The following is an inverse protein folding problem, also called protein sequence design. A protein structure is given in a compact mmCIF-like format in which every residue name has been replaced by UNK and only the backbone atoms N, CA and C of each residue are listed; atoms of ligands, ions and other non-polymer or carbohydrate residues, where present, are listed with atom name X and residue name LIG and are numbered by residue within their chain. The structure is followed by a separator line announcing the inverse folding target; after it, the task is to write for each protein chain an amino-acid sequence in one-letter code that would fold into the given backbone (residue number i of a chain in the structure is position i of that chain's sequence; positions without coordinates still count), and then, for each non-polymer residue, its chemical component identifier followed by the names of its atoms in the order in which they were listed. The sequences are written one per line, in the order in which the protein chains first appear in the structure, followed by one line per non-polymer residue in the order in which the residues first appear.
data_IF_901094695374
#
_entry.id   IF_901094695374
#
_cell.length_a   1.000
_cell.length_b   1.000
_cell.length_c   1.000
_cell.angle_alpha   90.00
_cell.angle_beta   90.00
_cell.angle_gamma   90.00
#
_symmetry.space_group_name_H-M   'P 1'
#
loop_
_entity.id
_entity.type
_entity.pdbx_description
1 polymer ?
#
# COMPACT_ATOMS: atom_id res chain seq x y z
N UNK A 1 3.94 3.48 5.91
CA UNK A 1 2.83 2.06 6.75
C UNK A 1 2.49 1.15 5.31
N UNK A 2 1.56 0.54 5.75
CA UNK A 2 0.97 -0.58 4.95
C UNK A 2 0.13 -1.06 5.64
N UNK A 3 -0.77 -1.82 4.55
CA UNK A 3 -2.65 -2.70 4.89
C UNK A 3 -2.04 -3.92 4.34
N UNK A 4 -2.60 -4.81 5.05
CA UNK A 4 -2.64 -6.21 4.62
C UNK A 4 -4.13 -6.46 4.04
N UNK A 5 -4.29 -7.29 3.20
CA UNK A 5 -5.76 -7.28 2.95
C UNK A 5 -5.31 -8.77 3.97
N UNK A 6 -6.85 -8.76 4.99
CA UNK A 6 -7.08 -9.31 6.51
C UNK A 6 -8.68 -9.56 6.63
N UNK A 7 -9.26 -10.69 6.37
CA UNK A 7 -10.58 -11.18 6.14
C UNK A 7 -11.02 -10.83 7.56
N UNK A 8 -10.24 -10.73 8.53
CA UNK A 8 -10.47 -10.34 10.08
C UNK A 8 -10.55 -9.12 10.20
N UNK A 9 -9.96 -8.48 9.76
CA UNK A 9 -9.08 -6.91 9.65
C UNK A 9 -10.67 -6.11 9.33
N UNK A 10 -10.32 -4.47 9.32
CA UNK A 10 -11.25 -3.46 9.35
C UNK A 10 -11.98 -3.47 7.39
N UNK A 11 -12.90 -3.51 7.15
CA UNK A 11 -13.60 -3.17 5.83
C UNK A 11 -13.18 -1.59 5.39
N UNK A 12 -12.34 -0.92 4.41
CA UNK A 12 -11.91 0.02 4.10
C UNK A 12 -12.98 0.33 2.78
N UNK A 13 -13.04 1.76 2.52
CA UNK A 13 -13.70 2.26 1.57
C UNK A 13 -13.55 1.48 0.21
N UNK A 14 -12.49 0.94 0.04
CA UNK A 14 -12.28 -0.08 -1.13
C UNK A 14 -13.25 -1.13 -1.13
N UNK A 15 -13.71 -1.81 -0.35
CA UNK A 15 -14.64 -3.09 -0.44
C UNK A 15 -13.73 -4.06 -0.06
N UNK A 16 -12.39 -4.03 0.83
CA UNK A 16 -11.30 -5.16 0.95
C UNK A 16 -10.95 -4.79 2.33
N UNK A 17 -11.55 -6.10 3.01
CA UNK A 17 -10.79 -5.95 5.29
C UNK A 17 -9.59 -6.43 4.52
N UNK A 18 -9.22 -5.26 5.70
CA UNK A 18 -7.50 -5.18 5.71
C UNK A 18 -7.49 -4.67 7.16
N UNK A 19 -6.39 -4.69 7.66
CA UNK A 19 -5.46 -4.32 9.01
C UNK A 19 -4.02 -3.25 8.93
N UNK A 20 -4.07 -2.09 9.39
CA UNK A 20 -2.97 -1.54 9.33
C UNK A 20 -2.11 -1.92 10.20
N UNK A 21 -0.53 -1.55 9.21
CA UNK A 21 0.24 -2.16 9.45
C UNK A 21 1.64 -0.92 9.85
N UNK A 22 2.48 -0.76 10.71
CA UNK A 22 3.67 -0.48 10.66
C UNK A 22 4.64 -0.95 11.07
N UNK A 23 5.72 -0.56 10.58
CA UNK A 23 6.68 -1.76 10.44
C UNK A 23 8.09 -1.60 9.44
N UNK A 24 9.40 -2.12 9.62
CA UNK A 24 10.66 -1.75 9.33
C UNK A 24 10.54 -2.84 8.07
N UNK A 25 11.45 -2.48 6.70
CA UNK A 25 11.97 -3.98 5.86
C UNK A 25 13.29 -4.47 6.82
N UNK A 26 13.61 -5.27 6.97
CA UNK A 26 14.72 -6.10 7.54
C UNK A 26 15.55 -7.22 6.13
N UNK A 27 16.76 -7.01 6.21
CA UNK A 27 17.42 -8.39 5.55
C UNK A 27 16.62 -9.26 5.56
N UNK A 28 16.62 -9.83 4.35
CA UNK A 28 16.34 -11.59 3.94
C UNK A 28 16.64 -12.36 5.08
N UNK A 29 17.94 -12.46 5.49
CA UNK A 29 18.66 -13.15 6.71
C UNK A 29 19.03 -12.77 7.77
N UNK A 30 18.01 -11.83 8.42
CA UNK A 30 18.17 -10.77 9.53
C UNK A 30 18.02 -12.23 10.95
N UNK A 31 19.10 -12.12 11.63
CA UNK A 31 18.90 -13.33 12.79
C UNK A 31 18.72 -12.55 14.28
N UNK A 32 18.47 -11.26 14.11
CA UNK A 32 18.73 -10.08 15.47
C UNK A 32 17.17 -10.77 16.35
N UNK A 33 17.24 -10.38 17.40
CA UNK A 33 15.61 -10.96 18.01
C UNK A 33 14.72 -9.79 17.40
N UNK A 34 13.48 -10.40 17.38
CA UNK A 34 12.37 -9.62 17.36
C UNK A 34 11.44 -9.28 18.32
N UNK A 35 11.08 -8.42 18.74
CA UNK A 35 10.35 -7.53 20.23
C UNK A 35 8.81 -8.69 20.28
N UNK A 36 8.75 -8.95 21.89
CA UNK A 36 7.56 -10.11 21.74
C UNK A 36 6.40 -9.06 21.22
N UNK A 37 6.05 -8.56 20.95
CA UNK A 37 5.10 -6.86 21.04
C UNK A 37 5.13 -6.87 19.19
N UNK A 38 6.14 -7.19 18.36
CA UNK A 38 6.13 -7.03 17.22
C UNK A 38 6.15 -8.66 16.63
N UNK A 39 5.40 -8.61 15.39
CA UNK A 39 5.72 -9.85 14.47
C UNK A 39 6.51 -9.15 13.58
N UNK A 40 6.89 -10.63 12.59
CA UNK A 40 8.11 -10.46 11.47
C UNK A 40 7.15 -11.87 10.52
N UNK A 41 7.04 -11.61 9.51
CA UNK A 41 6.07 -11.63 8.22
C UNK A 41 7.34 -11.81 7.11
N UNK A 42 7.23 -13.23 6.11
CA UNK A 42 7.82 -13.17 4.75
C UNK A 42 6.86 -12.06 3.96
N UNK A 43 7.10 -11.35 3.27
CA UNK A 43 6.35 -11.15 2.08
C UNK A 43 6.32 -11.94 0.87
N UNK A 44 5.70 -12.30 0.43
CA UNK A 44 5.71 -13.03 -1.16
C UNK A 44 6.25 -12.11 -2.34
N UNK A 45 6.85 -12.47 -3.08
CA UNK A 45 7.09 -11.60 -4.63
C UNK A 45 5.76 -11.40 -4.97
N UNK A 46 5.53 -10.45 -5.46
CA UNK A 46 4.06 -9.60 -6.33
C UNK A 46 4.72 -8.19 -7.30
N UNK A 47 3.72 -8.54 -8.34
CA UNK A 47 3.62 -7.31 -9.43
C UNK A 47 2.88 -6.24 -8.15
N UNK A 48 2.72 -5.26 -8.94
CA UNK A 48 2.47 -3.99 -8.26
C UNK A 48 2.62 -2.55 -9.17
N UNK A 49 1.55 -2.13 -9.04
CA UNK A 49 1.13 -1.11 -9.70
C UNK A 49 1.17 0.09 -8.59
N UNK A 50 1.96 1.46 -9.36
CA UNK A 50 2.28 2.31 -8.44
C UNK A 50 1.94 3.81 -8.70
N UNK A 51 1.08 4.34 -7.71
CA UNK A 51 0.28 5.78 -8.04
C UNK A 51 1.25 6.53 -7.61
N UNK A 52 1.34 7.53 -7.51
CA UNK A 52 2.48 8.60 -7.32
C UNK A 52 2.50 10.00 -7.77
N UNK A 53 2.23 10.96 -6.78
CA UNK A 53 2.20 12.48 -6.79
C UNK A 53 3.56 12.78 -6.30
N UNK A 54 4.55 13.71 -6.97
CA UNK A 54 5.50 14.21 -6.63
C UNK A 54 5.41 15.30 -5.20
N UNK A 55 6.63 15.93 -5.20
CA UNK A 55 6.59 17.13 -4.36
C UNK A 55 5.16 17.82 -4.10
N UNK A 56 4.30 18.44 -2.52
CA UNK A 56 3.35 19.17 -2.73
C UNK A 56 3.64 20.05 -0.73
N UNK A 57 3.06 21.31 -0.83
CA UNK A 57 2.66 21.81 -0.09
C UNK A 57 1.70 20.95 1.03
N UNK A 58 2.03 20.74 1.88
CA UNK A 58 1.37 19.77 2.95
C UNK A 58 0.52 20.49 3.75
N UNK A 59 0.47 21.99 3.90
CA UNK A 59 -0.25 22.84 5.11
C UNK A 59 -1.89 22.98 3.89
N UNK A 60 -1.37 23.20 2.89
CA UNK A 60 -1.96 23.78 1.52
C UNK A 60 -3.15 22.83 0.59
N UNK A 61 -2.27 21.96 0.37
CA UNK A 61 -2.18 20.96 -0.66
C UNK A 61 -2.98 19.51 -0.57
N UNK A 62 -2.49 19.22 1.14
CA UNK A 62 -2.72 17.63 1.13
C UNK A 62 -3.82 16.93 1.03
N UNK A 63 -5.58 17.83 0.99
CA UNK A 63 -6.26 17.36 0.98
C UNK A 63 -6.47 16.58 -0.67
N UNK A 64 -6.36 18.06 -1.30
CA UNK A 64 -6.44 17.90 -3.04
C UNK A 64 -5.72 16.81 -3.46
N UNK A 65 -4.44 16.77 -2.88
CA UNK A 65 -3.28 16.08 -4.02
C UNK A 65 -3.90 14.01 -3.47
N UNK A 66 -4.63 14.07 -2.24
CA UNK A 66 -4.92 12.66 -1.20
C UNK A 66 -5.89 12.61 -2.32
N UNK A 67 -7.04 13.49 -3.19
CA UNK A 67 -8.11 13.59 -3.48
C UNK A 67 -7.76 13.07 -5.26
N UNK A 68 -6.61 13.66 -5.86
CA UNK A 68 -6.19 13.40 -6.85
C UNK A 68 -5.36 12.08 -7.30
N UNK A 69 -4.80 11.62 -6.12
CA UNK A 69 -4.21 9.95 -5.94
C UNK A 69 -5.38 8.83 -6.05
N UNK A 70 -6.45 8.92 -5.10
CA UNK A 70 -7.26 8.24 -4.75
C UNK A 70 -8.51 8.34 -6.04
N UNK A 71 -8.33 9.46 -6.96
CA UNK A 71 -9.28 9.62 -8.32
C UNK A 71 -8.43 8.52 -8.94
N UNK A 72 -7.13 9.22 -9.00
CA UNK A 72 -6.46 8.14 -10.34
C UNK A 72 -6.45 6.84 -9.75
N UNK A 73 -6.33 6.25 -8.30
CA UNK A 73 -6.97 4.65 -8.13
C UNK A 73 -8.03 4.13 -9.07
N UNK A 74 -9.01 4.94 -8.56
CA UNK A 74 -10.25 4.31 -8.92
C UNK A 74 -10.72 4.18 -10.39
N UNK A 75 -10.10 5.27 -10.93
CA UNK A 75 -10.16 5.39 -12.38
C UNK A 75 -9.31 4.99 -13.09
N UNK A 76 -8.51 4.35 -12.43
CA UNK A 76 -7.58 3.63 -13.77
C UNK A 76 -7.94 2.41 -14.34
N UNK A 77 -7.87 2.36 -15.69
CA UNK A 77 -8.25 1.42 -16.44
C UNK A 77 -7.18 0.42 -16.85
N UNK A 78 -7.73 -0.73 -16.32
CA UNK A 78 -7.33 -2.25 -17.14
C UNK A 78 -7.11 -2.16 -17.86
N UNK A 79 -8.16 -2.21 -19.20
CA UNK A 79 -8.03 -2.54 -20.34
C UNK A 79 -7.10 -3.02 -20.76
N UNK A 80 -6.67 -3.86 -21.55
CA UNK A 80 -5.67 -4.40 -22.00
C UNK A 80 -4.25 -4.35 -21.77
N UNK A 81 -4.26 -3.88 -20.40
CA UNK A 81 -3.04 -4.47 -19.79
C UNK A 81 -2.79 -6.34 -18.87
N UNK A 82 -4.36 -6.58 -19.25
CA UNK A 82 -3.98 -7.96 -18.38
C UNK A 82 -4.16 -8.05 -17.08
N UNK A 83 -4.17 -7.52 -16.60
CA UNK A 83 -3.82 -7.07 -15.04
C UNK A 83 -5.36 -6.46 -14.07
N UNK A 84 -5.43 -6.95 -12.94
CA UNK A 84 -6.60 -6.52 -11.76
C UNK A 84 -5.91 -6.22 -10.02
N UNK A 85 -5.95 -5.36 -9.62
CA UNK A 85 -5.94 -5.32 -8.27
C UNK A 85 -5.63 -6.64 -7.88
N UNK A 86 -4.62 -7.33 -7.00
CA UNK A 86 -4.74 -8.54 -6.14
C UNK A 86 -5.59 -8.04 -4.60
N UNK A 87 -6.42 -8.67 -4.69
CA UNK A 87 -7.70 -8.29 -3.38
C UNK A 87 -7.19 -9.49 -2.43
N UNK A 88 -6.08 -10.24 -2.95
CA UNK A 88 -5.91 -11.87 -1.89
C UNK A 88 -5.64 -11.83 -0.65
N UNK A 89 -5.97 -12.40 0.22
CA UNK A 89 -5.88 -12.39 1.66
C UNK A 89 -3.98 -12.11 1.92
N UNK A 90 -3.33 -11.67 2.86
CA UNK A 90 -2.08 -11.62 3.09
C UNK A 90 -1.57 -10.85 1.96
N UNK A 91 -1.82 -10.09 0.28
CA UNK A 91 -1.09 -8.94 0.27
C UNK A 91 -1.41 -7.63 0.99
N UNK A 92 -0.05 -7.10 0.46
CA UNK A 92 0.29 -6.04 0.98
C UNK A 92 -0.19 -4.87 -0.21
N UNK A 93 -0.81 -3.24 0.70
CA UNK A 93 -0.77 -1.99 -0.17
C UNK A 93 0.60 -1.25 0.84
N UNK A 94 1.13 -0.52 0.49
CA UNK A 94 2.11 0.07 0.81
C UNK A 94 1.75 1.76 0.46
N UNK A 95 1.87 2.33 1.55
CA UNK A 95 1.67 3.84 1.43
C UNK A 95 3.23 4.19 1.91
N UNK A 96 3.43 4.93 0.94
CA UNK A 96 4.74 6.36 1.35
C UNK A 96 4.30 7.87 1.29
N UNK A 97 4.62 8.51 2.62
CA UNK A 97 3.83 9.78 2.83
C UNK A 97 5.27 10.69 3.35
N UNK A 98 5.28 11.71 1.99
CA UNK A 98 6.69 12.74 2.50
C UNK A 98 6.50 13.96 1.81
N UNK A 99 5.55 15.06 2.17
CA UNK A 99 5.48 16.03 1.21
C UNK A 99 6.27 16.38 0.16
N UNK A 100 7.58 16.67 1.00
CA UNK A 100 8.94 17.00 0.18
C UNK A 100 9.16 16.28 -0.95
N UNK A 101 9.07 14.97 -1.06
CA UNK A 101 9.79 14.34 -2.26
C UNK A 101 8.61 13.53 -2.86
N UNK A 102 7.02 13.11 -1.90
CA UNK A 102 6.56 12.10 -2.29
C UNK A 102 5.16 11.96 -1.54
N UNK A 103 4.10 11.81 -2.47
CA UNK A 103 3.00 10.62 -2.01
C UNK A 103 2.57 9.44 -3.02
N UNK A 104 3.06 8.45 -2.39
CA UNK A 104 2.52 7.04 -3.21
C UNK A 104 1.62 6.28 -2.39
N UNK A 105 0.83 5.34 -3.33
CA UNK A 105 0.00 3.92 -3.11
C UNK A 105 0.50 2.63 -4.50
N UNK A 106 0.74 2.08 -3.20
CA UNK A 106 1.48 0.65 -4.02
C UNK A 106 0.67 -0.46 -4.08
N UNK A 107 -0.20 -0.75 -5.23
CA UNK A 107 -1.17 -1.69 -5.06
C UNK A 107 -0.77 -3.00 -5.63
N UNK A 108 -1.23 -3.64 -4.74
CA UNK A 108 -0.15 -5.51 -5.64
C UNK A 108 -1.90 -6.11 -7.12
N UNK A 109 -1.28 -6.37 -7.51
CA UNK A 109 -1.89 -6.67 -9.00
C UNK A 109 -1.39 -8.34 -9.41
N UNK A 110 -2.64 -8.49 -10.02
CA UNK A 110 -2.19 -10.09 -10.80
C UNK A 110 -3.03 -9.66 -12.15
N UNK A 111 -2.68 -11.41 -12.98
CA UNK A 111 -3.16 -11.66 -14.14
C UNK A 111 -4.43 -12.28 -13.87
#
# INVERSE_FOLDING_TARGET
MAYINDPDGRLCDWGIPRTECYGVRLPFDYKGEVPPQMLMIDVPEAEYIVFEHGPFDYEQENRSVEEKIEKAMVTFDFAGTGYCFDTSPSRIIYFYFNPERFFKYIRPVMK
#
